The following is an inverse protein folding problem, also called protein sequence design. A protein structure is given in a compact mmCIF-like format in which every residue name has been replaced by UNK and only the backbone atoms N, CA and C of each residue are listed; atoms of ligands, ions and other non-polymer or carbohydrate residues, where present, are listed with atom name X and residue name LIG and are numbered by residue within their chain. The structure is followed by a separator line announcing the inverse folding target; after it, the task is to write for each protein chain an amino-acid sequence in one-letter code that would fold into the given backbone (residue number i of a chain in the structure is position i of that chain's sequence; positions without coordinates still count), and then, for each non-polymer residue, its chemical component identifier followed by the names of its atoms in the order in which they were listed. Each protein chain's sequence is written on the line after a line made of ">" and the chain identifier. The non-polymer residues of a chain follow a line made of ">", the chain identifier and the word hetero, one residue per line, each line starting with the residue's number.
data_IF_591071954477
#
_entry.id   IF_591071954477
#
_cell.length_a   1.000
_cell.length_b   1.000
_cell.length_c   1.000
_cell.angle_alpha   90.00
_cell.angle_beta   90.00
_cell.angle_gamma   90.00
#
_symmetry.space_group_name_H-M   'P 1'
#
loop_
_entity.id
_entity.type
_entity.pdbx_description
1 polymer ?
#
# COMPACT_ATOMS: atom_id res chain seq x y z
N UNK A 1 -7.80 42.47 -4.30
CA UNK A 1 -7.60 41.28 -3.35
C UNK A 1 -7.93 39.65 -3.81
N UNK A 2 -7.83 40.02 -5.03
CA UNK A 2 -8.57 38.72 -5.47
C UNK A 2 -7.53 37.29 -6.19
N UNK A 3 -6.30 38.05 -6.88
CA UNK A 3 -5.54 36.91 -7.87
C UNK A 3 -4.16 36.68 -7.00
N UNK A 4 -3.81 37.09 -5.67
CA UNK A 4 -2.74 36.78 -5.33
C UNK A 4 -3.19 35.10 -4.40
N UNK A 5 -4.33 35.53 -3.96
CA UNK A 5 -4.96 34.06 -3.39
C UNK A 5 -5.27 33.23 -4.37
N UNK A 6 -5.51 33.48 -5.58
CA UNK A 6 -5.92 32.48 -6.44
C UNK A 6 -4.46 31.71 -7.36
N UNK A 7 -3.33 32.38 -7.15
CA UNK A 7 -1.84 32.00 -7.57
C UNK A 7 -1.64 31.33 -6.65
N UNK A 8 -1.99 31.31 -5.27
CA UNK A 8 -0.96 30.52 -4.24
C UNK A 8 -1.97 29.32 -4.04
N UNK A 9 -3.37 29.18 -4.32
CA UNK A 9 -3.91 28.06 -4.39
C UNK A 9 -3.49 26.87 -4.92
N UNK A 10 -3.30 27.81 -6.82
CA UNK A 10 -2.86 27.14 -7.75
C UNK A 10 -1.50 26.34 -7.50
N UNK A 11 -0.61 27.18 -6.86
CA UNK A 11 1.19 26.74 -6.38
C UNK A 11 0.88 25.25 -5.33
N UNK A 12 -0.26 25.79 -4.41
CA UNK A 12 -0.26 24.79 -3.66
C UNK A 12 -0.71 23.02 -4.14
N UNK A 13 -1.59 23.14 -5.16
CA UNK A 13 -2.32 22.32 -6.20
C UNK A 13 -1.34 21.56 -6.62
N UNK A 14 0.00 22.58 -7.53
CA UNK A 14 1.10 21.77 -8.44
C UNK A 14 2.05 20.84 -7.43
N UNK A 15 1.79 21.34 -6.21
CA UNK A 15 3.34 20.63 -5.33
C UNK A 15 3.46 19.52 -5.02
N UNK A 16 3.71 18.77 -4.95
CA UNK A 16 4.21 17.27 -4.23
C UNK A 16 4.25 17.22 -2.87
N UNK A 17 2.55 16.51 -2.24
CA UNK A 17 2.42 17.20 -0.65
C UNK A 17 2.98 15.54 -0.31
N UNK A 18 3.59 15.29 1.08
CA UNK A 18 3.71 14.41 1.68
C UNK A 18 2.40 12.87 0.91
N UNK A 19 1.67 12.95 1.49
CA UNK A 19 0.74 11.92 0.69
C UNK A 19 0.79 11.09 -0.32
N UNK A 20 1.00 12.41 -1.58
CA UNK A 20 1.89 12.45 -3.23
C UNK A 20 3.19 11.37 -3.10
N UNK A 21 3.62 12.45 -2.48
CA UNK A 21 5.66 11.64 -2.33
C UNK A 21 4.94 9.76 -2.12
N UNK A 22 4.38 10.07 -0.94
CA UNK A 22 3.84 8.64 -0.50
C UNK A 22 3.23 7.68 -1.39
N UNK A 23 2.24 8.08 -1.95
CA UNK A 23 1.88 7.34 -3.02
C UNK A 23 2.64 6.88 -4.11
N UNK A 24 3.34 7.67 -4.54
CA UNK A 24 4.27 7.30 -6.00
C UNK A 24 5.15 6.15 -5.08
N UNK A 25 5.77 6.47 -3.96
CA UNK A 25 6.51 5.34 -3.41
C UNK A 25 5.87 4.02 -3.44
N UNK A 26 4.27 4.02 -2.38
CA UNK A 26 4.16 3.00 -2.58
C UNK A 26 3.58 2.24 -4.15
N UNK A 27 3.56 2.72 -5.11
CA UNK A 27 3.54 2.39 -6.28
C UNK A 27 4.24 1.79 -6.85
N UNK A 28 5.69 2.53 -6.41
CA UNK A 28 7.09 1.87 -7.41
C UNK A 28 7.15 0.81 -6.48
N UNK A 29 6.94 0.07 -5.17
CA UNK A 29 7.21 -1.23 -5.02
C UNK A 29 6.45 -1.88 -4.83
N UNK A 30 4.67 -1.81 -4.55
CA UNK A 30 3.81 -2.73 -4.79
C UNK A 30 3.38 -3.29 -6.66
N UNK A 31 3.53 -2.49 -7.30
CA UNK A 31 3.55 -2.74 -8.88
C UNK A 31 4.28 -3.65 -9.04
N UNK A 32 5.61 -3.37 -8.84
CA UNK A 32 6.93 -4.54 -8.95
C UNK A 32 6.67 -5.89 -8.27
N UNK A 33 6.10 -6.07 -7.19
CA UNK A 33 6.27 -7.11 -5.90
C UNK A 33 4.53 -7.81 -6.56
N UNK A 34 3.66 -7.10 -7.19
CA UNK A 34 2.56 -7.67 -7.70
C UNK A 34 2.66 -8.67 -8.57
N UNK A 35 3.16 -7.69 -9.69
CA UNK A 35 3.75 -8.39 -11.28
C UNK A 35 4.70 -9.30 -11.06
N UNK A 36 5.68 -9.50 -9.92
CA UNK A 36 6.41 -10.55 -9.81
C UNK A 36 6.01 -11.60 -9.31
N UNK A 37 5.32 -11.33 -8.02
CA UNK A 37 4.05 -12.65 -7.39
C UNK A 37 3.18 -13.33 -8.08
N UNK A 38 2.44 -12.32 -9.41
CA UNK A 38 1.39 -13.18 -10.60
C UNK A 38 2.19 -14.08 -11.00
N UNK A 39 3.54 -13.36 -11.12
CA UNK A 39 4.03 -14.44 -12.49
C UNK A 39 4.88 -15.50 -11.96
N UNK A 40 5.16 -15.69 -10.50
CA UNK A 40 5.94 -16.53 -9.33
C UNK A 40 4.49 -17.77 -9.18
N UNK A 41 4.01 -16.94 -8.64
CA UNK A 41 2.47 -17.94 -7.98
C UNK A 41 1.18 -17.17 -8.32
N UNK A 42 0.31 -18.03 -8.86
CA UNK A 42 -1.29 -17.28 -9.58
C UNK A 42 -2.02 -18.18 -8.66
N UNK A 43 -1.62 -18.99 -7.28
CA UNK A 43 -2.16 -19.74 -6.59
C UNK A 43 -3.07 -18.76 -5.45
N UNK A 44 -4.46 -19.18 -5.55
CA UNK A 44 -5.85 -18.37 -5.10
C UNK A 44 -5.89 -19.91 -3.41
N UNK A 45 -5.34 -20.29 -2.73
CA UNK A 45 -5.49 -20.81 -1.90
C UNK A 45 -6.56 -20.06 -0.64
N UNK A 46 -7.38 -21.07 -0.14
CA UNK A 46 -8.49 -20.79 0.74
C UNK A 46 -8.46 -21.02 2.20
N UNK A 47 -9.02 -20.56 3.07
CA UNK A 47 -9.05 -21.26 4.58
C UNK A 47 -7.47 -21.66 5.24
N UNK A 48 -7.22 -23.17 5.73
CA UNK A 48 -6.42 -23.81 5.87
C UNK A 48 -4.86 -23.94 4.64
N UNK A 49 -5.71 -23.51 3.60
CA UNK A 49 -4.70 -24.46 2.44
C UNK A 49 -3.65 -22.71 2.25
N UNK A 50 -4.49 -21.65 2.66
CA UNK A 50 -3.76 -20.24 2.31
C UNK A 50 -2.18 -20.22 3.30
N UNK A 51 -2.34 -21.05 4.38
CA UNK A 51 -0.94 -20.88 5.18
C UNK A 51 0.09 -22.65 4.85
N UNK A 52 -0.83 -23.57 4.45
CA UNK A 52 -0.26 -24.47 3.70
C UNK A 52 1.02 -24.28 2.68
N UNK A 53 0.10 -23.65 2.09
CA UNK A 53 1.23 -23.44 0.65
C UNK A 53 2.26 -22.03 1.20
N UNK A 54 2.20 -20.84 2.44
CA UNK A 54 2.74 -20.41 2.76
C UNK A 54 3.99 -20.81 3.30
N UNK A 55 5.34 -20.14 2.29
CA UNK A 55 6.70 -20.90 3.02
C UNK A 55 7.12 -21.78 1.67
N UNK A 56 6.90 -21.69 0.51
CA UNK A 56 7.28 -22.01 -0.34
C UNK A 56 7.67 -21.22 -1.76
N UNK A 57 7.16 -20.01 -1.98
CA UNK A 57 7.48 -19.08 -3.23
C UNK A 57 7.50 -17.62 -2.78
N UNK A 58 8.78 -17.05 -3.08
CA UNK A 58 9.09 -15.86 -2.40
C UNK A 58 9.03 -14.90 -3.81
N UNK A 59 9.34 -13.57 -3.75
CA UNK A 59 9.31 -12.35 -4.83
C UNK A 59 10.50 -12.24 -4.11
N UNK A 60 11.67 -12.36 -5.23
CA UNK A 60 13.01 -11.74 -4.91
C UNK A 60 13.56 -12.61 -3.84
N UNK A 61 13.42 -13.41 -3.80
CA UNK A 61 14.09 -14.32 -2.89
C UNK A 61 13.92 -14.12 -1.11
N UNK A 62 12.98 -12.93 -0.64
CA UNK A 62 12.90 -12.53 0.37
C UNK A 62 11.32 -12.57 0.57
N UNK A 63 10.11 -12.09 -0.10
CA UNK A 63 9.11 -12.03 0.35
C UNK A 63 8.32 -12.65 0.00
N UNK A 64 7.37 -13.57 0.74
CA UNK A 64 6.80 -14.68 0.72
C UNK A 64 5.16 -14.08 0.08
N UNK A 65 4.89 -15.04 -0.84
CA UNK A 65 3.32 -14.62 -2.16
C UNK A 65 2.81 -15.76 -1.95
N UNK A 66 1.59 -15.16 -2.51
CA UNK A 66 0.33 -15.94 -3.26
C UNK A 66 -0.25 -14.89 -4.20
N UNK A 67 -1.27 -15.46 -5.22
CA UNK A 67 -2.03 -14.86 -5.97
C UNK A 67 -2.70 -13.80 -5.19
N UNK A 68 -3.23 -13.86 -4.04
CA UNK A 68 -4.06 -13.05 -3.01
C UNK A 68 -3.24 -11.75 -2.65
N UNK A 69 -2.25 -12.21 -2.14
CA UNK A 69 -1.13 -11.11 -1.56
C UNK A 69 -0.61 -10.80 -3.08
N UNK A 70 -0.63 -11.26 -4.06
CA UNK A 70 -0.17 -10.27 -5.42
C UNK A 70 -1.37 -9.35 -5.91
N UNK A 71 -2.38 -9.94 -5.94
CA UNK A 71 -3.57 -9.07 -6.56
C UNK A 71 -3.83 -7.92 -5.10
N UNK A 72 -3.60 -8.15 -4.23
CA UNK A 72 -4.07 -6.73 -2.95
C UNK A 72 -2.87 -5.72 -3.51
N UNK A 73 -1.67 -6.31 -3.39
CA UNK A 73 -0.17 -5.19 -3.78
C UNK A 73 -1.06 -4.76 -5.36
N UNK A 74 -1.31 -5.50 -6.39
CA UNK A 74 -1.66 -4.94 -7.92
C UNK A 74 -2.54 -3.38 -7.54
N UNK A 75 -3.53 -4.08 -6.84
CA UNK A 75 -4.95 -3.12 -6.30
C UNK A 75 -4.59 -1.84 -5.90
N UNK A 76 -3.47 -2.09 -4.41
CA UNK A 76 -2.71 -0.84 -3.95
C UNK A 76 -2.03 -0.24 -5.14
N UNK A 77 -1.20 -0.81 -5.63
CA UNK A 77 0.01 -0.30 -6.47
C UNK A 77 -0.76 0.74 -7.64
N UNK A 78 -1.75 0.04 -8.45
CA UNK A 78 -2.74 1.07 -8.96
C UNK A 78 -3.73 2.42 -8.80
N UNK A 79 -3.91 2.29 -7.34
CA UNK A 79 -4.62 2.93 -6.21
C UNK A 79 -3.28 4.31 -6.44
N UNK A 80 -2.35 3.84 -5.74
CA UNK A 80 -1.11 4.68 -5.46
C UNK A 80 -0.75 5.66 -6.62
N UNK A 81 -0.51 4.94 -7.93
CA UNK A 81 -0.73 5.40 -9.09
C UNK A 81 -1.21 6.41 -9.33
N UNK A 82 -2.39 6.47 -9.53
CA UNK A 82 -3.67 7.52 -9.65
C UNK A 82 -3.70 8.72 -8.53
N UNK A 83 -3.62 8.50 -7.57
CA UNK A 83 -3.49 9.23 -6.57
C UNK A 83 -2.11 9.92 -6.18
N UNK A 84 -0.82 9.47 -6.94
CA UNK A 84 0.38 10.40 -6.78
C UNK A 84 0.50 11.40 -7.62
N UNK A 85 -0.62 11.02 -8.94
CA UNK A 85 -0.90 11.88 -10.18
C UNK A 85 -2.05 13.05 -9.98
N UNK A 86 -2.73 12.63 -8.74
CA UNK A 86 -3.87 13.69 -9.22
C UNK A 86 -4.09 14.22 -6.87
N UNK A 87 -3.87 15.85 -6.32
CA UNK A 87 -3.64 16.45 -5.52
C UNK A 87 -5.16 15.78 -4.36
N UNK A 88 -6.18 15.75 -5.25
CA UNK A 88 -7.39 15.70 -4.92
C UNK A 88 -7.75 13.95 -4.34
N UNK A 89 -7.66 13.90 -3.17
CA UNK A 89 -8.25 12.29 -2.42
C UNK A 89 -6.96 11.64 -2.35
N UNK A 90 -5.18 12.21 -2.54
CA UNK A 90 -4.10 11.95 -2.00
C UNK A 90 -4.03 11.37 -0.80
N UNK A 91 -4.56 12.31 0.11
CA UNK A 91 -4.45 12.23 1.37
C UNK A 91 -5.36 11.39 2.26
N UNK A 92 -6.52 11.10 1.82
CA UNK A 92 -7.43 10.07 2.32
C UNK A 92 -7.09 8.90 1.86
N UNK A 93 -6.79 8.42 0.45
CA UNK A 93 -5.61 7.71 0.11
C UNK A 93 -4.44 6.92 0.97
N UNK A 94 -3.84 8.22 1.13
CA UNK A 94 -3.03 7.99 2.09
C UNK A 94 -2.83 7.13 3.39
N UNK A 95 -3.62 7.51 4.18
CA UNK A 95 -4.40 7.33 5.21
C UNK A 95 -5.04 6.11 5.12
N UNK A 96 -5.83 5.47 4.12
CA UNK A 96 -6.85 4.39 4.42
C UNK A 96 -5.49 3.56 3.67
N UNK A 97 -4.47 3.77 3.00
CA UNK A 97 -3.74 2.58 3.00
C UNK A 97 -2.90 2.25 4.37
N UNK A 98 -2.42 3.72 4.81
CA UNK A 98 -1.33 3.30 6.07
C UNK A 98 -2.70 2.87 7.09
N UNK A 99 -3.60 3.34 7.28
CA UNK A 99 -4.46 2.56 8.56
C UNK A 99 -4.96 0.78 8.37
N UNK A 100 -4.91 0.53 6.71
CA UNK A 100 -5.53 -0.74 6.24
C UNK A 100 -3.45 -1.53 6.90
N UNK A 101 -2.57 -1.09 6.43
CA UNK A 101 -1.70 -2.01 6.78
C UNK A 101 -1.46 -1.64 8.06
N UNK A 102 -1.87 -1.07 9.62
CA UNK A 102 -1.58 -1.28 10.46
C UNK A 102 -2.74 -2.10 10.90
N UNK A 103 -4.00 -2.55 10.36
CA UNK A 103 -5.22 -3.82 10.14
C UNK A 103 -4.07 -4.72 10.05
N UNK A 104 -3.34 -4.84 9.43
CA UNK A 104 -2.80 -5.77 8.53
C UNK A 104 -1.70 -6.39 9.96
N UNK A 105 -1.42 -5.36 10.30
CA UNK A 105 0.48 -5.86 10.84
C UNK A 105 -0.46 -6.32 12.72
N UNK A 106 -1.70 -5.82 13.34
CA UNK A 106 -1.62 -6.20 14.06
C UNK A 106 -2.89 -7.44 14.15
N UNK A 107 -3.74 -7.36 12.52
CA UNK A 107 -4.37 -8.80 12.55
C UNK A 107 -3.42 -10.41 12.55
N UNK A 108 -2.23 -9.69 11.98
CA UNK A 108 -1.22 -11.10 11.94
C UNK A 108 -0.31 -11.31 13.07
N UNK A 109 -0.73 -9.85 13.80
CA UNK A 109 0.06 -10.56 15.62
C UNK A 109 -1.10 -11.18 16.12
N UNK A 110 -2.24 -11.21 15.84
CA UNK A 110 -3.38 -11.35 17.31
C UNK A 110 -4.23 -12.48 16.68
N UNK A 111 -4.68 -12.42 14.96
CA UNK A 111 -5.43 -13.44 14.31
C UNK A 111 -4.87 -14.78 13.73
N UNK A 112 -5.03 -15.48 13.41
CA UNK A 112 -4.84 -16.63 12.89
C UNK A 112 -4.47 -16.28 11.60
N UNK A 113 -2.96 -16.54 10.61
CA UNK A 113 -2.26 -16.10 9.50
C UNK A 113 -3.66 -16.87 8.39
N UNK A 114 -4.71 -17.89 8.50
CA UNK A 114 -5.78 -17.93 7.18
C UNK A 114 -6.67 -17.12 7.47
N UNK A 115 -6.84 -16.41 8.20
CA UNK A 115 -7.61 -15.05 8.22
C UNK A 115 -7.55 -14.18 7.17
N UNK A 116 -6.56 -13.96 6.67
CA UNK A 116 -5.87 -12.77 5.40
C UNK A 116 -6.26 -13.81 4.14
N UNK A 117 -5.82 -15.00 4.27
CA UNK A 117 -5.55 -15.61 3.08
C UNK A 117 -4.49 -15.16 2.06
N UNK A 118 -3.53 -14.74 2.92
CA UNK A 118 -2.09 -14.11 1.77
C UNK A 118 -1.03 -14.55 2.56
N UNK A 119 -0.28 -15.28 1.77
CA UNK A 119 1.31 -15.60 2.50
C UNK A 119 1.99 -14.55 2.83
N UNK A 120 2.72 -14.42 4.17
CA UNK A 120 3.72 -13.45 4.46
C UNK A 120 3.81 -13.94 5.51
N UNK A 121 5.84 -13.10 5.14
CA UNK A 121 6.48 -13.80 6.51
C UNK A 121 7.07 -12.62 6.98
N UNK A 122 8.29 -12.59 7.89
CA UNK A 122 8.98 -11.60 8.42
C UNK A 122 9.24 -10.34 7.70
N UNK A 123 9.38 -10.25 6.49
CA UNK A 123 10.19 -9.06 5.71
C UNK A 123 8.95 -8.54 5.22
N UNK A 124 7.82 -9.06 4.67
CA UNK A 124 6.67 -8.98 4.65
C UNK A 124 5.61 -7.55 5.88
N UNK A 125 6.05 -8.23 6.76
CA UNK A 125 5.92 -7.54 8.16
C UNK A 125 6.49 -6.52 8.33
N UNK A 126 7.73 -6.16 7.99
CA UNK A 126 8.35 -5.11 8.18
C UNK A 126 7.86 -4.07 7.30
N UNK A 127 7.95 -4.56 5.79
CA UNK A 127 7.02 -3.21 5.31
C UNK A 127 5.40 -3.33 4.90
N UNK A 128 4.63 -3.92 6.01
CA UNK A 128 3.83 -3.14 5.75
C UNK A 128 3.67 -2.65 7.23
N UNK A 129 5.00 -2.74 8.20
CA UNK A 129 4.53 -1.51 9.27
C UNK A 129 5.31 -0.61 8.47
N UNK A 130 6.42 -0.52 7.76
CA UNK A 130 6.35 1.01 6.86
C UNK A 130 5.72 1.40 6.05
N UNK A 131 5.02 1.09 5.66
CA UNK A 131 3.65 1.21 4.60
C UNK A 131 2.39 2.08 6.10
N UNK A 132 2.41 1.51 6.91
CA UNK A 132 1.60 1.80 7.98
C UNK A 132 1.87 2.89 8.69
N UNK A 133 2.77 2.95 8.80
CA UNK A 133 3.87 4.47 9.38
C UNK A 133 3.80 5.63 8.09
N UNK A 134 4.28 4.93 7.17
CA UNK A 134 4.26 5.62 5.95
C UNK A 134 3.08 5.96 5.68
N UNK A 135 2.21 5.78 5.09
CA UNK A 135 1.03 5.83 4.79
C UNK A 135 0.19 7.17 5.34
N UNK A 136 -0.14 6.52 6.87
CA UNK A 136 -0.52 7.22 8.13
C UNK A 136 0.21 8.51 8.16
N UNK A 137 1.53 8.54 8.33
CA UNK A 137 2.34 9.76 8.73
C UNK A 137 1.99 11.18 7.36
N UNK A 138 2.27 10.16 6.14
CA UNK A 138 1.98 11.34 4.79
C UNK A 138 0.86 11.42 4.91
N UNK A 139 -0.60 10.98 5.09
CA UNK A 139 -1.62 11.49 5.57
C UNK A 139 -1.84 12.76 6.26
N UNK A 140 -1.07 12.47 7.48
CA UNK A 140 -1.45 13.14 8.80
C UNK A 140 -0.70 14.97 8.48
N UNK A 141 0.65 14.59 7.85
CA UNK A 141 1.03 15.61 7.31
C UNK A 141 0.24 16.82 5.95
N UNK A 142 -0.39 16.45 5.25
CA UNK A 142 -1.14 16.64 4.15
C UNK A 142 -2.10 17.49 4.57
N UNK A 143 -1.68 18.85 4.57
CA UNK A 143 -3.08 19.40 4.78
C UNK A 143 -4.22 19.01 3.48
N UNK A 144 -5.85 19.21 4.16
CA UNK A 144 -6.66 19.24 3.94
C UNK A 144 -6.89 20.09 2.71
N UNK A 145 -7.17 19.67 1.38
CA UNK A 145 -7.47 20.66 0.12
C UNK A 145 -8.94 21.05 0.74
N UNK A 146 -8.75 22.43 0.75
CA UNK A 146 -10.66 23.08 0.96
C UNK A 146 -11.22 23.35 -0.20
#
# INVERSE_FOLDING_TARGET
>A
MGTEAIAGYDRARMGWSPARIFMAVSAGYHLPLAVAGLVIDRSFPLGADATVQAGSVYVFGIFETNGWHSLAALLIGLASIYFAVRPDGARAAALAIGLGHIGIVVGLAFLPPSTFWFASNGADQVIHALTAIGGTGAGLLTRPVG
#
